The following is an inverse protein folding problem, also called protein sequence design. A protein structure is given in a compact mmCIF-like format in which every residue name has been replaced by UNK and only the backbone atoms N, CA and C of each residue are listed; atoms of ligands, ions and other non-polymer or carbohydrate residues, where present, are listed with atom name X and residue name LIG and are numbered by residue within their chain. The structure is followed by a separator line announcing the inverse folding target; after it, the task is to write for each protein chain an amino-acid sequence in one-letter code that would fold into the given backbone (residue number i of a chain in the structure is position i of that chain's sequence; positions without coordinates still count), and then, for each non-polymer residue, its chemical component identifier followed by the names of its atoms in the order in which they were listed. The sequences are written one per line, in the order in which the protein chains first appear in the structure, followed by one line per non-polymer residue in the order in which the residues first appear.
data_IF_484309655667
#
_entry.id   IF_484309655667
#
_cell.length_a   1.000
_cell.length_b   1.000
_cell.length_c   1.000
_cell.angle_alpha   90.00
_cell.angle_beta   90.00
_cell.angle_gamma   90.00
#
_symmetry.space_group_name_H-M   'P 1'
#
loop_
_entity.id
_entity.type
_entity.pdbx_description
1 polymer ?
#
# COMPACT_ATOMS: atom_id res chain seq x y z
N UNK A 1 -2.18 0.81 -7.25
CA UNK A 1 -2.93 1.52 -6.56
C UNK A 1 -2.98 2.70 -5.51
N UNK A 2 -3.27 3.52 -5.88
CA UNK A 2 -3.13 4.52 -4.13
C UNK A 2 -4.63 5.41 -4.02
N UNK A 3 -4.90 4.96 -2.67
CA UNK A 3 -5.77 5.41 -1.80
C UNK A 3 -5.28 6.45 -0.92
N UNK A 4 -5.37 7.53 -1.32
CA UNK A 4 -5.05 8.96 -0.23
C UNK A 4 -6.10 8.85 0.69
N UNK A 5 -5.38 9.50 1.96
CA UNK A 5 -6.25 10.01 3.78
C UNK A 5 -6.81 11.49 3.13
N UNK A 6 -7.98 11.44 2.98
CA UNK A 6 -8.69 13.10 2.81
C UNK A 6 -9.31 13.92 4.20
N UNK A 7 -8.89 13.06 5.20
CA UNK A 7 -9.34 13.50 6.57
C UNK A 7 -8.08 13.84 7.35
N UNK A 8 -8.46 15.07 8.11
CA UNK A 8 -6.88 15.34 9.23
C UNK A 8 -7.00 14.20 10.58
N UNK A 9 -5.75 13.63 10.83
CA UNK A 9 -5.75 12.98 12.11
C UNK A 9 -6.03 11.59 11.76
N UNK A 10 -6.72 11.03 10.68
CA UNK A 10 -6.28 9.68 10.09
C UNK A 10 -5.43 8.94 10.00
N UNK A 11 -5.48 7.81 10.81
CA UNK A 11 -3.98 6.89 10.47
C UNK A 11 -4.28 5.18 9.98
N UNK A 12 -5.60 5.01 10.09
CA UNK A 12 -6.08 4.28 9.04
C UNK A 12 -7.20 4.08 8.17
N UNK A 13 -7.02 3.95 7.14
CA UNK A 13 -8.17 3.89 6.20
C UNK A 13 -8.69 2.40 5.56
N UNK A 14 -9.73 2.44 5.47
CA UNK A 14 -10.67 1.54 4.69
C UNK A 14 -10.85 1.56 3.28
N UNK A 15 -10.10 0.60 2.71
CA UNK A 15 -9.97 0.43 1.17
C UNK A 15 -10.14 -0.13 0.74
N UNK A 16 -11.27 0.47 -0.59
CA UNK A 16 -12.19 -1.25 -1.48
C UNK A 16 -10.72 -1.79 -2.18
N UNK A 17 -10.54 -3.01 -2.40
CA UNK A 17 -9.30 -3.57 -3.09
C UNK A 17 -9.76 -3.86 -3.92
N UNK A 18 -8.64 -4.06 -4.90
CA UNK A 18 -8.98 -4.63 -6.49
C UNK A 18 -8.35 -6.05 -6.66
N UNK A 19 -9.50 -6.75 -7.05
CA UNK A 19 -9.24 -8.03 -7.23
C UNK A 19 -7.67 -8.38 -7.21
N UNK A 20 -7.66 -9.55 -6.68
CA UNK A 20 -6.24 -10.38 -7.17
C UNK A 20 -5.24 -10.54 -5.52
N UNK A 21 -4.13 -10.58 -6.20
CA UNK A 21 -2.66 -10.46 -4.66
C UNK A 21 -1.99 -9.42 -4.90
N UNK A 22 -1.97 -8.60 -3.71
CA UNK A 22 -1.73 -7.45 -3.81
C UNK A 22 -0.12 -7.23 -2.49
N UNK A 23 0.27 -6.45 -2.90
CA UNK A 23 1.53 -5.73 -2.12
C UNK A 23 1.42 -4.45 -1.64
N UNK A 24 1.23 -4.37 0.08
CA UNK A 24 1.27 -3.46 0.60
C UNK A 24 2.67 -2.56 0.54
N UNK A 25 2.96 -1.27 -0.23
CA UNK A 25 4.40 -0.41 -0.26
C UNK A 25 4.97 -0.86 0.95
N UNK A 26 4.50 0.15 2.25
CA UNK A 26 5.64 -0.20 3.07
C UNK A 26 5.59 -1.10 4.13
N UNK A 27 4.55 -1.61 4.44
CA UNK A 27 4.58 -2.74 5.72
C UNK A 27 5.13 -4.40 4.83
N UNK A 28 5.07 -4.35 3.20
CA UNK A 28 5.09 -5.45 2.55
C UNK A 28 4.18 -6.59 2.79
N UNK A 29 3.39 -6.55 3.28
CA UNK A 29 2.30 -7.34 3.94
C UNK A 29 1.46 -7.47 2.93
N UNK A 30 1.24 -8.88 2.52
CA UNK A 30 0.64 -9.53 1.46
C UNK A 30 -1.00 -9.94 1.42
N UNK A 31 -1.76 -8.77 0.71
CA UNK A 31 -3.12 -9.00 0.89
C UNK A 31 -3.54 -9.95 -0.61
N UNK A 32 -4.65 -10.99 -0.24
CA UNK A 32 -4.98 -12.01 -0.96
C UNK A 32 -6.71 -11.79 -0.67
N UNK A 33 -7.81 -11.05 -1.65
CA UNK A 33 -9.14 -11.34 -1.45
C UNK A 33 -9.68 -10.94 -3.08
N UNK A 34 -11.03 -11.18 -2.41
CA UNK A 34 -12.28 -11.61 -3.20
C UNK A 34 -12.48 -10.28 -3.96
N UNK A 35 -12.56 -9.77 -5.03
CA UNK A 35 -13.64 -8.33 -5.47
C UNK A 35 -14.59 -8.23 -4.21
N UNK A 36 -14.42 -6.73 -4.00
CA UNK A 36 -15.73 -6.11 -3.52
C UNK A 36 -15.16 -6.30 -2.00
N UNK A 37 -14.15 -6.91 -1.21
CA UNK A 37 -13.42 -6.69 -0.26
C UNK A 37 -13.09 -5.46 0.45
N UNK A 38 -13.58 -5.08 1.65
CA UNK A 38 -12.59 -3.92 2.23
C UNK A 38 -11.71 -4.44 2.87
N UNK A 39 -10.65 -3.66 3.41
CA UNK A 39 -9.32 -3.90 4.26
C UNK A 39 -9.32 -2.64 5.17
N UNK A 40 -8.80 -3.19 5.91
CA UNK A 40 -8.45 -1.44 7.25
C UNK A 40 -6.79 -1.69 6.77
N UNK A 41 -6.37 -0.75 6.65
CA UNK A 41 -4.84 -0.38 6.33
C UNK A 41 -4.34 0.91 6.81
N UNK A 42 -3.11 0.29 7.45
CA UNK A 42 -2.36 1.37 8.19
C UNK A 42 -1.97 2.85 7.14
N UNK A 43 -2.34 4.15 7.38
CA UNK A 43 -2.30 4.95 6.79
C UNK A 43 -1.32 6.23 7.20
N UNK A 44 -0.11 6.10 8.13
CA UNK A 44 0.15 6.99 8.75
C UNK A 44 0.78 8.67 7.87
N UNK A 45 1.00 9.48 8.52
CA UNK A 45 1.67 10.64 7.72
C UNK A 45 2.75 10.10 6.58
N UNK A 46 2.78 10.90 5.63
CA UNK A 46 3.85 10.39 4.43
C UNK A 46 4.03 8.82 4.35
N UNK A 47 3.08 7.94 4.47
CA UNK A 47 3.01 6.82 4.27
C UNK A 47 1.29 6.07 3.73
N UNK A 48 0.73 7.25 2.50
CA UNK A 48 -0.20 6.87 2.43
C UNK A 48 -0.92 5.35 1.54
N UNK A 49 -1.74 4.99 1.75
CA UNK A 49 -2.40 3.33 1.65
C UNK A 49 -1.80 2.90 -0.12
N UNK A 50 -0.55 2.45 0.15
CA UNK A 50 -0.30 2.57 -1.86
C UNK A 50 -0.17 0.59 -1.86
N UNK A 51 -0.65 0.64 -2.98
CA UNK A 51 -0.53 -1.04 -3.06
C UNK A 51 -0.21 -1.27 -4.75
N UNK A 52 0.84 -2.22 -5.07
CA UNK A 52 0.90 -2.67 -6.25
C UNK A 52 0.59 -4.48 -6.71
N UNK A 53 0.39 -4.71 -7.95
CA UNK A 53 0.65 -6.26 -7.92
C UNK A 53 1.62 -7.33 -7.48
N UNK A 54 1.25 -8.28 -6.56
CA UNK A 54 1.95 -9.26 -6.50
C UNK A 54 3.13 -9.74 -7.47
N UNK A 55 4.11 -9.95 -7.55
CA UNK A 55 5.32 -10.31 -8.80
C UNK A 55 5.37 -9.08 -9.92
N UNK A 56 4.92 -7.58 -9.17
CA UNK A 56 5.03 -6.55 -10.41
C UNK A 56 6.61 -6.17 -10.49
N UNK A 57 7.07 -5.89 -11.23
CA UNK A 57 8.47 -5.97 -11.40
C UNK A 57 8.80 -4.31 -11.34
N UNK A 58 7.65 -3.75 -11.69
CA UNK A 58 7.62 -1.98 -11.67
C UNK A 58 7.62 -1.88 -9.88
N UNK A 59 6.73 -2.49 -9.63
CA UNK A 59 6.23 -1.96 -7.93
C UNK A 59 7.66 -2.18 -7.11
N UNK A 60 8.34 -3.51 -7.63
CA UNK A 60 9.53 -3.80 -6.78
C UNK A 60 10.83 -2.93 -7.03
N UNK A 61 10.65 -2.49 -8.24
CA UNK A 61 11.17 -1.09 -8.74
C UNK A 61 11.08 -0.11 -7.80
N UNK A 62 9.76 0.36 -7.97
CA UNK A 62 9.92 1.46 -6.72
C UNK A 62 10.01 1.09 -5.43
N UNK A 63 9.72 0.27 -5.34
CA UNK A 63 10.05 -0.10 -3.42
C UNK A 63 11.44 0.47 -3.12
N UNK A 64 12.12 -0.95 -4.00
CA UNK A 64 13.53 -0.43 -4.21
C UNK A 64 14.42 0.88 -4.10
N UNK A 65 13.76 2.07 -5.30
CA UNK A 65 14.17 3.39 -5.15
C UNK A 65 14.11 4.26 -4.31
N UNK A 66 12.68 3.79 -3.17
CA UNK A 66 12.10 4.83 -2.33
C UNK A 66 13.20 4.00 -0.57
N UNK A 67 13.53 2.72 -0.98
CA UNK A 67 14.74 2.43 0.15
C UNK A 67 15.87 2.99 0.14
N UNK A 68 16.46 3.30 -1.60
CA UNK A 68 17.78 3.85 -1.47
C UNK A 68 17.60 5.45 -1.10
N UNK A 69 16.41 5.94 -0.84
CA UNK A 69 16.36 7.08 -1.21
C UNK A 69 15.77 7.55 1.01
N UNK A 70 15.66 6.36 1.52
CA UNK A 70 15.59 6.14 3.20
C UNK A 70 14.04 6.51 3.24
N UNK A 71 13.26 6.37 2.48
CA UNK A 71 11.80 7.18 2.47
C UNK A 71 11.32 5.83 2.95
N UNK A 72 11.01 4.92 2.95
CA UNK A 72 10.83 3.45 3.64
C UNK A 72 11.81 3.03 4.60
N UNK A 73 11.48 2.15 5.56
CA UNK A 73 12.11 1.47 6.43
C UNK A 73 12.92 0.24 5.65
N UNK A 74 14.12 0.19 7.13
CA UNK A 74 15.41 -1.07 5.99
C UNK A 74 14.50 -2.48 5.89
#
# INVERSE_FOLDING_TARGET
MVAPVLEAGVERLQVARPAGSRVHLWSRARYRASPGTRVEVAAPIGQPAVFYPEGSAVGEALRQALRERGITGS
#
